data_IF_348058015583
#
_entry.id   IF_348058015583
#
_cell.length_a   1.000
_cell.length_b   1.000
_cell.length_c   1.000
_cell.angle_alpha   90.00
_cell.angle_beta   90.00
_cell.angle_gamma   90.00
#
_symmetry.space_group_name_H-M   'P 1'
#
loop_
_entity.id
_entity.type
_entity.pdbx_description
1 polymer ?
#
# COMPACT_ATOMS: atom_id res chain seq x y z
N UNK A 1 16.89 4.38 14.62
CA UNK A 1 16.25 5.30 13.96
C UNK A 1 15.41 6.03 14.64
N UNK A 2 14.70 7.03 15.37
CA UNK A 2 13.40 7.26 16.05
C UNK A 2 12.39 7.89 15.22
N UNK A 3 11.16 6.62 15.19
CA UNK A 3 10.50 6.38 14.37
C UNK A 3 9.55 8.05 15.19
N UNK A 4 8.67 9.01 13.84
CA UNK A 4 8.37 10.01 13.57
C UNK A 4 6.94 9.80 15.18
N UNK A 5 6.39 10.83 15.74
CA UNK A 5 5.55 10.14 16.58
C UNK A 5 4.12 10.40 16.22
N UNK A 6 4.13 11.00 15.03
CA UNK A 6 2.94 10.66 14.25
C UNK A 6 2.50 9.12 13.99
N UNK A 7 4.08 8.52 13.39
CA UNK A 7 3.78 7.36 12.70
C UNK A 7 3.24 6.06 13.88
N UNK A 8 3.62 6.22 14.73
CA UNK A 8 3.19 5.64 16.13
C UNK A 8 2.19 5.23 16.06
N UNK A 9 1.43 7.05 16.44
CA UNK A 9 -0.24 7.44 16.81
C UNK A 9 -0.83 6.55 15.54
N UNK A 10 -0.50 6.76 14.30
CA UNK A 10 -1.25 6.19 13.10
C UNK A 10 -1.36 4.47 13.42
N UNK A 11 -0.37 4.53 13.49
CA UNK A 11 -0.35 2.52 13.13
C UNK A 11 -0.94 2.06 14.32
N UNK A 12 -0.90 2.68 15.99
CA UNK A 12 -1.79 2.16 16.97
C UNK A 12 -3.59 2.15 16.88
N UNK A 13 -3.64 3.96 16.32
CA UNK A 13 -5.30 4.39 15.98
C UNK A 13 -5.68 3.52 15.07
N UNK A 14 -5.05 2.87 13.51
CA UNK A 14 -5.52 1.85 12.73
C UNK A 14 -5.64 0.59 13.59
N UNK A 15 -4.64 -0.30 13.84
CA UNK A 15 -5.00 -1.32 14.85
C UNK A 15 -5.76 -1.26 15.33
N UNK A 16 -6.09 -0.15 16.73
CA UNK A 16 -7.22 -0.14 17.47
C UNK A 16 -8.70 -0.05 16.82
N UNK A 17 -8.63 0.44 15.88
CA UNK A 17 -10.17 0.71 15.01
C UNK A 17 -10.33 -0.18 14.27
N UNK A 18 -9.51 -1.11 13.43
CA UNK A 18 -9.51 -2.40 12.55
C UNK A 18 -9.79 -3.17 13.18
N UNK A 19 -9.06 -3.99 14.53
CA UNK A 19 -8.70 -5.29 15.00
C UNK A 19 -10.22 -6.07 15.11
N UNK A 20 -11.76 -4.97 15.13
CA UNK A 20 -12.40 -5.85 15.28
C UNK A 20 -13.38 -6.61 13.90
N UNK A 21 -12.76 -6.06 12.40
CA UNK A 21 -13.08 -5.87 11.68
C UNK A 21 -12.19 -7.04 10.41
N UNK A 22 -10.83 -7.51 11.17
CA UNK A 22 -10.36 -8.28 10.61
C UNK A 22 -8.67 -8.15 11.31
N UNK A 23 -7.70 -9.26 10.64
CA UNK A 23 -6.17 -8.77 11.34
C UNK A 23 -5.01 -7.36 10.53
N UNK A 24 -4.41 -6.91 11.99
CA UNK A 24 -4.06 -5.97 11.58
C UNK A 24 -2.20 -6.37 11.79
N UNK A 25 -1.62 -6.37 11.19
CA UNK A 25 -0.23 -6.19 11.00
C UNK A 25 0.32 -4.92 11.22
N UNK A 26 1.36 -4.84 12.12
CA UNK A 26 2.00 -3.44 11.90
C UNK A 26 3.49 -3.55 11.42
N UNK A 27 3.86 -3.06 10.82
CA UNK A 27 5.33 -3.07 10.23
C UNK A 27 5.64 -4.38 10.03
N UNK A 28 4.94 -4.90 9.15
CA UNK A 28 5.12 -6.36 8.16
C UNK A 28 5.98 -6.36 7.17
N UNK A 29 7.13 -7.24 7.18
CA UNK A 29 7.90 -7.16 6.40
C UNK A 29 7.37 -7.99 4.74
N UNK A 30 7.46 -6.92 3.89
CA UNK A 30 7.50 -7.53 2.05
C UNK A 30 8.38 -7.52 1.42
N UNK A 31 8.99 -8.43 0.65
CA UNK A 31 7.96 -9.44 0.92
C UNK A 31 7.90 -10.53 2.00
N UNK A 32 6.56 -10.81 2.57
CA UNK A 32 6.15 -11.93 3.68
C UNK A 32 6.87 -12.93 3.97
N UNK A 33 7.36 -13.68 2.70
CA UNK A 33 7.91 -15.12 2.49
C UNK A 33 9.40 -14.78 2.12
N UNK A 34 10.21 -14.87 3.67
CA UNK A 34 11.99 -14.79 2.93
C UNK A 34 12.78 -14.95 2.35
N UNK A 35 11.94 -16.40 1.17
CA UNK A 35 12.28 -16.60 0.21
C UNK A 35 12.46 -16.26 -1.20
N UNK A 36 11.51 -15.36 -1.35
CA UNK A 36 10.87 -14.33 -2.24
C UNK A 36 11.95 -13.24 -2.60
N UNK A 37 12.81 -12.71 -1.30
CA UNK A 37 13.92 -11.60 -1.04
C UNK A 37 15.10 -11.68 -1.61
N UNK A 38 15.23 -12.79 -2.94
CA UNK A 38 16.63 -13.00 -3.29
C UNK A 38 15.64 -13.05 -4.92
N UNK A 39 15.36 -12.87 -5.92
CA UNK A 39 14.32 -12.98 -7.23
C UNK A 39 15.44 -12.60 -8.34
N UNK A 40 15.00 -13.54 -9.32
CA UNK A 40 14.99 -13.21 -11.00
C UNK A 40 14.02 -13.75 -11.62
N UNK A 41 13.71 -12.92 -12.64
CA UNK A 41 12.49 -13.35 -13.20
C UNK A 41 12.73 -13.94 -14.08
N UNK A 42 11.92 -14.89 -14.36
CA UNK A 42 12.92 -16.13 -15.74
C UNK A 42 12.71 -15.06 -16.94
N UNK A 43 13.90 -15.16 -17.49
CA UNK A 43 14.09 -15.28 -19.09
C UNK A 43 13.07 -15.61 -19.63
N UNK A 44 11.91 -15.22 -20.32
CA UNK A 44 11.17 -16.19 -20.91
C UNK A 44 11.77 -16.93 -22.02
N UNK A 45 13.05 -16.45 -22.50
CA UNK A 45 13.96 -16.76 -23.37
C UNK A 45 15.38 -16.84 -22.97
N UNK A 46 16.26 -17.86 -23.41
CA UNK A 46 17.84 -17.74 -23.16
C UNK A 46 18.47 -17.07 -24.00
N UNK A 47 17.91 -17.06 -25.14
CA UNK A 47 18.67 -16.21 -26.24
C UNK A 47 19.12 -14.48 -25.85
N UNK A 48 18.81 -14.13 -25.25
CA UNK A 48 19.06 -12.67 -24.71
C UNK A 48 20.03 -12.68 -24.00
N UNK A 49 19.94 -13.77 -22.82
CA UNK A 49 21.13 -13.44 -22.26
C UNK A 49 22.73 -14.50 -22.91
N UNK A 50 22.33 -16.08 -23.47
CA UNK A 50 23.27 -16.07 -24.78
C UNK A 50 24.25 -15.06 -25.52
N UNK A 51 23.26 -14.82 -26.34
CA UNK A 51 23.53 -13.31 -27.14
C UNK A 51 24.16 -12.17 -26.50
N UNK A 52 23.98 -11.46 -25.40
CA UNK A 52 24.53 -10.83 -24.24
C UNK A 52 26.15 -10.81 -23.71
N UNK A 53 26.24 -12.70 -23.67
CA UNK A 53 27.45 -13.15 -23.13
C UNK A 53 28.05 -12.99 -24.16
N UNK A 54 27.84 -13.43 -25.84
CA UNK A 54 28.59 -13.71 -26.45
C UNK A 54 29.39 -12.18 -27.19
N UNK A 55 28.36 -10.86 -27.33
CA UNK A 55 29.00 -9.85 -27.56
C UNK A 55 29.40 -9.12 -26.83
N UNK A 56 29.42 -8.78 -25.01
CA UNK A 56 30.00 -8.73 -24.38
C UNK A 56 31.51 -9.28 -23.38
N UNK A 57 31.60 -10.37 -24.14
CA UNK A 57 32.76 -11.43 -23.73
C UNK A 57 33.51 -10.77 -23.75
N UNK A 58 34.88 -10.47 -22.19
CA UNK A 58 35.95 -9.82 -22.38
C UNK A 58 35.55 -8.44 -21.49
N UNK A 59 34.53 -8.52 -21.18
CA UNK A 59 33.97 -6.63 -20.82
C UNK A 59 34.07 -7.25 -19.34
N UNK A 60 34.63 -6.85 -18.22
CA UNK A 60 34.47 -6.52 -17.34
C UNK A 60 33.26 -5.86 -16.34
N UNK A 61 33.11 -4.82 -17.42
CA UNK A 61 31.81 -3.41 -16.81
C UNK A 61 30.11 -3.77 -17.17
N UNK A 62 30.36 -5.67 -18.02
CA UNK A 62 28.70 -6.06 -18.54
C UNK A 62 28.53 -7.06 -17.67
N UNK A 63 27.51 -6.78 -16.56
CA UNK A 63 27.31 -8.46 -15.99
C UNK A 63 25.69 -8.57 -16.77
N UNK A 64 25.73 -9.87 -16.88
CA UNK A 64 24.74 -10.65 -17.58
C UNK A 64 23.68 -11.37 -16.37
N UNK A 65 22.16 -11.03 -16.37
CA UNK A 65 21.54 -11.33 -15.06
C UNK A 65 22.18 -11.33 -13.82
N UNK A 66 22.78 -10.27 -13.87
CA UNK A 66 23.38 -9.67 -12.23
C UNK A 66 22.07 -10.03 -11.63
N UNK A 67 22.42 -10.34 -10.30
CA UNK A 67 21.26 -10.44 -9.16
C UNK A 67 21.14 -9.49 -9.06
N UNK A 68 19.82 -8.79 -8.36
CA UNK A 68 19.26 -7.47 -7.79
C UNK A 68 18.93 -7.53 -6.60
N UNK A 69 20.17 -8.04 -5.53
CA UNK A 69 19.73 -7.92 -4.06
C UNK A 69 18.61 -7.19 -3.03
N UNK A 70 17.55 -7.15 -2.58
CA UNK A 70 16.85 -6.39 -2.34
C UNK A 70 16.90 -6.36 -0.50
N UNK A 71 16.62 -5.54 0.48
CA UNK A 71 16.51 -5.49 1.77
C UNK A 71 14.50 -5.48 2.05
N UNK A 72 13.74 -6.40 2.67
CA UNK A 72 12.50 -6.43 2.90
C UNK A 72 12.53 -5.20 3.55
N UNK A 73 11.42 -4.31 3.28
CA UNK A 73 10.95 -2.84 3.51
C UNK A 73 9.91 -3.42 4.28
N UNK A 74 9.66 -2.29 5.76
CA UNK A 74 8.36 -2.76 6.48
C UNK A 74 7.46 -1.44 5.75
N UNK A 75 6.23 -2.05 6.02
CA UNK A 75 4.93 -1.42 5.58
C UNK A 75 4.22 -0.46 7.02
N UNK A 76 3.72 0.31 7.09
CA UNK A 76 2.97 1.05 8.19
C UNK A 76 2.06 -0.19 8.47
N UNK A 77 0.76 -0.54 8.24
CA UNK A 77 -0.13 -1.13 8.09
C UNK A 77 -0.76 -2.16 7.20
N UNK A 78 -0.48 -3.00 7.22
CA UNK A 78 -1.07 -4.01 6.72
C UNK A 78 -2.77 -4.68 7.29
N UNK A 79 -3.77 -4.64 6.54
CA UNK A 79 -5.20 -4.68 7.07
C UNK A 79 -5.78 -5.95 6.14
N UNK A 80 -5.94 -7.09 6.62
CA UNK A 80 -6.55 -8.43 6.08
C UNK A 80 -8.31 -8.30 6.89
N UNK A 81 -9.32 -7.99 6.12
CA UNK A 81 -10.94 -7.73 6.67
C UNK A 81 -11.41 -9.04 6.48
N UNK A 82 -12.31 -9.41 7.16
CA UNK A 82 -13.09 -10.35 8.02
C UNK A 82 -14.42 -10.08 6.87
N UNK A 83 -14.63 -10.96 5.95
CA UNK A 83 -15.86 -10.87 5.01
C UNK A 83 -17.34 -10.68 5.86
N UNK A 84 -17.37 -11.86 7.08
CA UNK A 84 -18.22 -11.17 7.44
C UNK A 84 -18.66 -10.04 8.81
N UNK A 85 -18.10 -9.46 8.96
CA UNK A 85 -17.94 -8.28 9.47
C UNK A 85 -18.87 -7.00 9.18
N UNK A 86 -19.21 -6.64 9.44
CA UNK A 86 -20.18 -5.19 9.10
C UNK A 86 -19.53 -4.24 9.18
N UNK A 87 -18.71 -3.34 8.44
CA UNK A 87 -17.86 -1.97 8.30
C UNK A 87 -18.39 -0.57 8.07
N UNK A 88 -19.65 -0.67 8.41
CA UNK A 88 -20.62 0.54 7.84
C UNK A 88 -20.74 1.20 9.27
N UNK A 89 -19.63 1.24 10.12
CA UNK A 89 -19.82 2.26 11.32
C UNK A 89 -18.38 3.07 11.04
N UNK A 90 -17.53 2.39 10.49
CA UNK A 90 -16.30 3.13 9.59
C UNK A 90 -16.95 3.87 8.45
N UNK A 91 -17.66 4.12 8.19
CA UNK A 91 -17.94 4.85 6.75
C UNK A 91 -17.16 5.52 5.45
N UNK A 92 -16.70 5.72 5.06
CA UNK A 92 -15.77 5.58 3.98
C UNK A 92 -14.14 4.81 4.11
N UNK A 93 -13.88 5.08 5.42
CA UNK A 93 -12.82 3.96 5.74
C UNK A 93 -13.19 2.67 5.58
N UNK A 94 -14.11 2.23 6.15
CA UNK A 94 -14.98 1.12 6.12
C UNK A 94 -15.17 0.51 4.59
N UNK A 95 -15.66 0.93 3.46
CA UNK A 95 -15.29 1.25 1.92
C UNK A 95 -13.95 0.85 1.95
N UNK A 96 -12.97 1.91 1.92
CA UNK A 96 -11.92 1.53 1.52
C UNK A 96 -10.81 0.80 2.19
N UNK A 97 -10.98 0.09 3.35
CA UNK A 97 -10.51 -1.19 3.84
C UNK A 97 -11.53 -3.02 3.28
N UNK A 98 -12.59 -2.73 2.45
CA UNK A 98 -13.49 -4.03 1.78
C UNK A 98 -12.26 -4.95 1.87
N UNK A 99 -11.30 -5.01 1.00
CA UNK A 99 -10.39 -5.89 0.36
C UNK A 99 -9.09 -6.01 1.46
N UNK A 100 -7.98 -7.23 1.45
CA UNK A 100 -6.89 -7.30 1.77
C UNK A 100 -5.73 -5.75 1.61
N UNK A 101 -5.42 -4.85 2.04
CA UNK A 101 -4.96 -3.52 1.59
C UNK A 101 -3.60 -2.95 2.62
N UNK A 102 -2.51 -2.22 2.23
CA UNK A 102 -1.43 -2.11 2.80
C UNK A 102 -2.17 -0.24 3.15
N UNK A 103 -2.04 0.09 4.04
CA UNK A 103 -2.27 1.69 4.48
C UNK A 103 -1.24 2.33 4.86
N UNK A 104 -0.63 3.39 4.14
CA UNK A 104 0.31 3.96 4.16
C UNK A 104 -0.43 5.69 4.65
N UNK A 105 0.73 6.15 6.03
CA UNK A 105 0.25 7.31 6.30
C UNK A 105 0.97 8.37 6.34
N UNK A 106 0.89 9.26 5.62
CA UNK A 106 1.56 10.80 5.51
C UNK A 106 1.58 11.66 6.17
N UNK A 107 2.15 12.44 7.05
CA UNK A 107 1.99 13.01 8.09
C UNK A 107 2.27 14.68 7.28
N UNK A 108 2.56 14.59 5.82
CA UNK A 108 3.22 15.87 4.99
C UNK A 108 2.74 15.58 3.91
N UNK A 109 2.39 16.89 2.75
CA UNK A 109 2.35 16.69 1.44
C UNK A 109 3.88 16.09 0.82
N UNK A 110 3.20 14.69 0.12
CA UNK A 110 3.79 13.68 -0.23
C UNK A 110 5.22 14.61 -1.73
N UNK A 111 6.19 14.39 -1.82
CA UNK A 111 6.99 14.37 -2.85
C UNK A 111 6.84 13.21 -3.74
N UNK A 112 7.56 12.93 -4.92
CA UNK A 112 7.41 11.80 -5.68
C UNK A 112 8.51 10.67 -5.14
N UNK A 113 9.46 10.72 -4.30
CA UNK A 113 9.75 9.82 -3.60
C UNK A 113 8.96 9.31 -2.56
N UNK A 114 8.02 9.62 -2.52
CA UNK A 114 7.14 9.58 -0.80
C UNK A 114 6.03 8.74 -1.82
N UNK A 115 5.47 9.18 -2.69
CA UNK A 115 4.41 8.53 -3.19
C UNK A 115 5.26 6.98 -4.05
N UNK A 116 6.18 6.84 -5.01
CA UNK A 116 6.89 6.24 -5.40
C UNK A 116 7.83 5.13 -4.00
N UNK A 117 7.73 5.26 -3.07
CA UNK A 117 8.07 4.39 -2.50
C UNK A 117 6.65 3.55 -1.52
N UNK A 118 5.67 4.55 -1.50
CA UNK A 118 4.11 3.27 -1.38
C UNK A 118 4.10 2.68 -2.45
N UNK A 119 4.74 3.18 -3.35
CA UNK A 119 3.69 2.39 -4.64
C UNK A 119 5.01 0.90 -4.94
N UNK A 120 6.67 1.27 -4.84
CA UNK A 120 7.59 0.05 -4.40
C UNK A 120 6.96 -0.89 -3.44
N UNK A 121 5.91 -0.32 -2.00
CA UNK A 121 5.59 -1.41 -1.20
C UNK A 121 4.38 -2.84 -1.86
N UNK A 122 3.51 -1.75 -2.21
CA UNK A 122 2.61 -2.09 -3.19
C UNK A 122 3.19 -3.57 -4.18
N UNK A 123 4.19 -3.12 -4.94
CA UNK A 123 4.65 -3.85 -5.87
C UNK A 123 5.29 -5.03 -5.29
N UNK A 124 6.18 -4.75 -4.90
CA UNK A 124 6.60 -5.89 -4.04
C UNK A 124 5.58 -6.98 -3.78
N UNK A 125 4.61 -6.04 -2.76
CA UNK A 125 3.89 -6.97 -2.11
C UNK A 125 2.46 -8.21 -3.30
N UNK A 126 2.51 -7.29 -4.61
CA UNK A 126 1.58 -8.53 -5.22
C UNK A 126 2.53 -9.49 -5.92
N UNK A 127 3.80 -9.05 -6.22
CA UNK A 127 5.16 -10.28 -7.00
C UNK A 127 4.93 -11.30 -6.10
N UNK A 128 4.73 -11.00 -5.02
CA UNK A 128 4.47 -11.97 -3.74
C UNK A 128 3.30 -13.40 -3.76
N UNK A 129 2.57 -12.57 -4.20
CA UNK A 129 0.88 -13.25 -4.20
C UNK A 129 0.42 -14.39 -5.74
N UNK A 130 1.69 -13.74 -6.96
CA UNK A 130 1.55 -14.49 -7.86
C UNK A 130 1.99 -15.37 -8.45
N UNK A 131 2.80 -15.63 -7.36
CA UNK A 131 3.74 -17.42 -7.15
C UNK A 131 4.80 -17.71 -8.15
N UNK A 132 4.99 -16.49 -9.30
CA UNK A 132 5.72 -16.50 -10.66
C UNK A 132 7.72 -16.30 -9.93
N UNK A 133 7.86 -16.50 -8.80
CA UNK A 133 8.79 -16.75 -7.87
C UNK A 133 9.31 -18.44 -7.63
N UNK A 134 10.41 -17.82 -8.40
CA UNK A 134 11.31 -19.59 -7.77
C UNK A 134 12.17 -19.04 -7.28
N UNK A 135 12.00 -19.62 -5.94
CA UNK A 135 13.43 -19.97 -4.84
C UNK A 135 14.50 -20.47 -5.68
N UNK A 136 15.62 -19.82 -5.60
CA UNK A 136 17.16 -19.76 -5.75
C UNK A 136 17.33 -21.30 -6.12
N UNK A 137 17.05 -22.05 -4.92
CA UNK A 137 17.58 -23.27 -4.85
C UNK A 137 16.59 -24.34 -5.36
N UNK A 138 15.79 -23.92 -6.17
CA UNK A 138 14.80 -25.04 -7.40
C UNK A 138 15.39 -24.22 -8.74
N UNK A 139 15.71 -25.43 -9.24
CA UNK A 139 15.54 -25.51 -10.93
C UNK A 139 14.84 -25.53 -11.24
N UNK A 140 14.14 -24.62 -12.58
CA UNK A 140 12.60 -24.45 -12.97
C UNK A 140 12.88 -26.43 -13.72
N UNK A 141 11.58 -26.19 -13.22
CA UNK A 141 11.19 -27.84 -14.38
C UNK A 141 10.57 -27.24 -15.28
N UNK A 142 11.65 -27.09 -16.35
CA UNK A 142 11.20 -27.33 -17.52
C UNK A 142 10.82 -29.04 -17.74
N UNK A 143 9.25 -28.60 -18.25
CA UNK A 143 8.57 -29.85 -18.29
C UNK A 143 9.37 -29.84 -19.66
N UNK A 144 9.21 -31.25 -20.34
CA UNK A 144 10.53 -31.91 -21.35
C UNK A 144 9.85 -31.36 -22.45
N UNK A 145 8.31 -31.41 -22.71
CA UNK A 145 7.24 -31.39 -23.64
C UNK A 145 7.34 -30.13 -24.39
N UNK A 146 8.11 -29.12 -24.13
CA UNK A 146 8.68 -27.77 -24.51
C UNK A 146 9.48 -27.81 -25.86
N UNK A 147 10.52 -29.10 -25.71
CA UNK A 147 12.02 -28.82 -26.22
C UNK A 147 12.08 -30.02 -27.69
N UNK A 148 11.30 -30.71 -27.62
CA UNK A 148 11.19 -32.08 -29.28
C UNK A 148 10.15 -31.40 -30.22
N UNK A 149 10.74 -30.59 -31.01
CA UNK A 149 10.82 -30.47 -32.33
C UNK A 149 11.61 -29.45 -32.92
N UNK A 150 12.64 -29.28 -33.15
CA UNK A 150 13.20 -28.65 -34.02
C UNK A 150 13.48 -29.90 -34.84
N UNK A 151 12.97 -30.06 -35.79
CA UNK A 151 13.17 -30.80 -37.04
C UNK A 151 12.59 -30.17 -38.47
N UNK A 152 13.07 -30.29 -39.69
CA UNK A 152 12.99 -29.71 -40.49
C UNK A 152 11.62 -30.01 -41.17
N UNK A 153 10.70 -28.98 -42.22
CA UNK A 153 9.88 -29.33 -43.02
C UNK A 153 8.51 -29.21 -42.66
N UNK A 154 7.74 -28.77 -43.48
CA UNK A 154 6.21 -28.37 -43.70
C UNK A 154 5.27 -28.03 -42.80
N UNK A 155 4.37 -27.20 -43.68
CA UNK A 155 3.28 -26.52 -43.06
C UNK A 155 2.42 -27.31 -41.81
N UNK A 156 2.64 -26.53 -40.67
CA UNK A 156 0.67 -26.52 -39.90
C UNK A 156 0.84 -25.35 -39.15
N UNK A 157 -0.08 -24.52 -40.20
CA UNK A 157 -0.76 -23.45 -39.65
C UNK A 157 -1.50 -23.95 -38.65
N UNK A 158 -1.23 -24.18 -37.26
CA UNK A 158 -2.08 -24.26 -36.11
C UNK A 158 -1.00 -23.51 -35.26
N UNK A 159 -1.84 -22.25 -35.10
CA UNK A 159 -1.68 -20.86 -34.01
C UNK A 159 -1.96 -21.62 -32.66
N UNK A 160 -1.55 -22.18 -31.83
CA UNK A 160 -1.29 -22.68 -30.29
C UNK A 160 -1.84 -21.22 -30.17
N UNK A 161 -3.40 -20.93 -30.30
CA UNK A 161 -3.98 -20.07 -29.15
C UNK A 161 -3.85 -20.35 -27.92
N UNK A 162 -2.28 -19.88 -27.23
CA UNK A 162 -2.60 -20.05 -25.61
C UNK A 162 -3.22 -18.81 -25.01
N UNK A 163 -4.59 -18.84 -25.46
CA UNK A 163 -5.43 -17.73 -24.52
C UNK A 163 -4.73 -18.14 -23.70
N UNK A 164 -3.91 -17.41 -23.17
CA UNK A 164 -3.69 -16.91 -21.68
C UNK A 164 -4.44 -15.98 -20.83
N UNK A 165 -5.62 -16.98 -20.35
CA UNK A 165 -6.56 -16.35 -20.00
C UNK A 165 -6.66 -14.92 -19.05
N UNK A 166 -6.40 -13.69 -20.02
CA UNK A 166 -6.38 -12.67 -19.46
C UNK A 166 -7.61 -11.99 -18.84
N UNK A 167 -8.25 -12.99 -17.81
CA UNK A 167 -8.94 -12.74 -16.64
C UNK A 167 -8.42 -11.72 -15.50
N UNK A 168 -8.79 -10.75 -16.03
CA UNK A 168 -8.50 -9.40 -14.93
C UNK A 168 -8.14 -10.05 -13.43
N UNK A 169 -7.11 -10.04 -13.23
CA UNK A 169 -6.58 -11.21 -11.81
C UNK A 169 -8.02 -10.73 -10.55
N UNK A 170 -8.64 -11.21 -10.25
CA UNK A 170 -9.62 -10.68 -9.35
C UNK A 170 -9.13 -9.89 -7.84
N UNK A 171 -9.69 -8.47 -7.87
CA UNK A 171 -9.03 -7.82 -7.29
C UNK A 171 -8.62 -8.41 -5.74
N UNK A 172 -7.88 -8.43 -5.14
CA UNK A 172 -7.86 -9.34 -4.02
C UNK A 172 -6.67 -8.56 -3.05
N UNK A 173 -6.29 -7.41 -3.42
CA UNK A 173 -5.46 -6.47 -2.57
C UNK A 173 -5.30 -4.98 -3.19
N UNK A 174 -5.00 -3.87 -2.35
CA UNK A 174 -5.08 -2.84 -2.63
C UNK A 174 -3.96 -2.24 -1.73
N UNK A 175 -3.33 -0.68 -2.46
CA UNK A 175 -2.90 -0.06 -1.64
C UNK A 175 -3.56 1.27 -1.44
N UNK A 176 -3.70 1.69 0.02
CA UNK A 176 -4.27 3.29 0.70
C UNK A 176 -3.00 3.91 0.82
N UNK A 177 -3.17 4.81 0.38
CA UNK A 177 -2.27 6.39 0.55
C UNK A 177 -3.46 7.14 1.69
N UNK A 178 -2.89 7.25 2.74
CA UNK A 178 -3.41 8.61 3.49
C UNK A 178 -2.79 9.67 3.60
N UNK A 179 -3.04 11.17 2.90
CA UNK A 179 -2.35 12.22 3.24
C UNK A 179 -2.99 13.34 3.63
N UNK A 180 -2.35 14.49 4.30
CA UNK A 180 -3.15 15.57 4.63
C UNK A 180 -3.21 16.49 3.11
N UNK A 181 -2.74 16.91 2.35
CA UNK A 181 -2.43 17.30 0.99
C UNK A 181 -2.13 17.17 0.21
N UNK A 182 -2.27 17.62 -1.32
CA UNK A 182 -1.35 16.45 -2.30
C UNK A 182 -1.58 17.93 -4.05
N UNK A 183 -0.59 17.98 -4.36
CA UNK A 183 -0.60 19.05 -5.22
C UNK A 183 -1.00 18.19 -7.10
N UNK A 184 -2.11 18.85 -7.33
CA UNK A 184 -2.56 18.79 -8.49
C UNK A 184 -1.48 18.10 -9.67
N UNK A 185 -0.26 18.78 -9.80
CA UNK A 185 0.52 18.43 -10.84
C UNK A 185 1.40 16.90 -9.76
N UNK A 186 0.79 16.71 -9.11
CA UNK A 186 1.79 15.64 -7.90
C UNK A 186 0.41 14.49 -8.37
N UNK A 187 -0.83 14.74 -8.39
CA UNK A 187 -1.88 13.50 -9.11
C UNK A 187 -1.34 13.83 -10.06
N UNK A 188 -1.47 14.85 -11.04
CA UNK A 188 -1.55 14.40 -12.30
C UNK A 188 -0.04 13.31 -13.03
N UNK A 189 1.06 13.65 -12.37
CA UNK A 189 2.19 13.15 -12.61
C UNK A 189 2.50 11.63 -11.91
N UNK A 190 1.33 11.27 -11.44
CA UNK A 190 1.17 9.53 -11.23
C UNK A 190 -0.23 9.27 -11.60
N UNK A 191 -0.64 9.74 -12.80
CA UNK A 191 -2.26 9.55 -13.32
C UNK A 191 -2.85 9.20 -12.47
N UNK A 192 -3.02 9.63 -11.18
CA UNK A 192 -4.51 9.57 -10.52
C UNK A 192 -5.28 10.63 -10.79
N UNK A 193 -6.89 9.76 -11.05
CA UNK A 193 -8.08 10.53 -11.20
C UNK A 193 -8.96 10.23 -9.90
N UNK A 194 -10.06 10.92 -10.07
CA UNK A 194 -11.29 10.75 -9.21
C UNK A 194 -11.78 9.62 -9.18
N UNK A 195 -12.10 9.45 -8.43
CA UNK A 195 -13.24 8.27 -8.33
C UNK A 195 -15.10 8.24 -9.50
N UNK A 196 -15.08 7.09 -9.59
CA UNK A 196 -16.36 7.56 -10.91
C UNK A 196 -17.49 8.13 -10.04
N UNK A 197 -17.76 7.84 -8.69
CA UNK A 197 -18.26 8.47 -7.79
C UNK A 197 -17.95 10.22 -7.10
N UNK A 198 -17.10 10.40 -7.57
CA UNK A 198 -16.57 11.54 -7.29
C UNK A 198 -16.33 12.28 -5.82
N UNK A 199 -16.27 11.06 -5.09
CA UNK A 199 -16.13 11.30 -3.24
C UNK A 199 -14.73 12.10 -3.32
N UNK A 200 -14.95 13.77 -2.94
CA UNK A 200 -13.72 14.79 -2.69
C UNK A 200 -12.64 14.59 -2.01
N UNK A 201 -11.52 14.32 -2.30
CA UNK A 201 -10.20 13.97 -1.56
C UNK A 201 -9.90 12.45 -1.71
N UNK A 202 -11.00 11.44 -2.72
CA UNK A 202 -10.24 10.17 -3.36
C UNK A 202 -9.85 10.28 -4.54
N UNK A 203 -8.84 9.75 -4.72
CA UNK A 203 -8.38 9.43 -6.14
C UNK A 203 -7.60 8.05 -6.19
N UNK A 204 -7.68 7.70 -7.58
CA UNK A 204 -7.16 6.13 -7.62
C UNK A 204 -6.65 6.73 -9.35
N UNK A 205 -5.20 5.70 -9.03
CA UNK A 205 -4.21 5.14 -9.74
C UNK A 205 -4.88 4.37 -11.06
N UNK A 206 -4.06 4.31 -12.17
CA UNK A 206 -4.75 3.12 -13.21
C UNK A 206 -4.94 1.67 -12.48
N UNK A 207 -6.09 0.94 -13.02
CA UNK A 207 -6.66 -0.21 -12.27
C UNK A 207 -5.07 -1.18 -12.25
N UNK A 208 -4.26 -1.15 -13.31
CA UNK A 208 -3.18 -1.94 -12.77
C UNK A 208 -2.53 -1.57 -11.18
N UNK A 209 -2.50 -0.65 -11.07
CA UNK A 209 -1.67 -0.28 -9.68
C UNK A 209 -2.73 -0.76 -8.34
N UNK A 210 -3.96 -0.87 -8.69
CA UNK A 210 -4.91 -1.14 -7.68
C UNK A 210 -4.71 -0.27 -6.02
N UNK A 211 -4.48 1.22 -6.33
CA UNK A 211 -3.74 2.39 -5.54
C UNK A 211 -4.98 3.10 -5.02
N UNK A 212 -5.27 3.61 -3.75
CA UNK A 212 -6.32 4.76 -3.61
C UNK A 212 -5.77 5.68 -3.21
N UNK A 213 -5.54 7.01 -3.40
CA UNK A 213 -4.99 7.93 -2.93
C UNK A 213 -6.15 9.13 -1.51
N UNK A 214 -5.65 8.91 -0.27
CA UNK A 214 -6.87 9.46 0.18
C UNK A 214 -6.17 11.03 0.94
N UNK A 215 -6.93 12.10 0.59
CA UNK A 215 -6.57 13.26 0.99
C UNK A 215 -6.98 14.52 1.95
N UNK A 216 -7.03 14.36 2.96
CA UNK A 216 -8.25 14.04 4.15
C UNK A 216 -8.41 15.61 4.92
N UNK A 217 -7.28 16.80 3.72
CA UNK A 217 -8.23 17.97 4.10
C UNK A 217 -9.28 18.22 3.25
N UNK A 218 -9.72 17.76 1.90
CA UNK A 218 -10.44 17.88 0.64
C UNK A 218 -11.68 16.74 1.11
N UNK A 219 -11.60 15.87 2.37
CA UNK A 219 -13.04 15.50 2.52
C UNK A 219 -13.74 15.83 2.88
N UNK A 220 -15.48 15.34 2.50
CA UNK A 220 -16.39 16.49 3.24
C UNK A 220 -16.53 16.20 4.83
N UNK A 221 -16.74 17.42 5.68
CA UNK A 221 -16.57 17.38 6.68
C UNK A 221 -18.21 16.85 7.51
N UNK A 222 -18.30 15.22 7.66
CA UNK A 222 -19.01 14.27 8.19
C UNK A 222 -18.85 13.51 8.96
N UNK A 223 -19.63 12.58 9.75
CA UNK A 223 -19.43 11.06 10.25
C UNK A 223 -19.19 10.75 9.43
N UNK A 224 -19.50 10.52 8.08
CA UNK A 224 -18.69 9.22 7.10
C UNK A 224 -17.21 8.93 6.92
N UNK A 225 -16.65 10.32 7.47
CA UNK A 225 -15.14 10.81 6.94
C UNK A 225 -14.12 10.89 8.20
N UNK A 226 -14.84 11.03 8.92
CA UNK A 226 -14.42 10.97 10.42
C UNK A 226 -13.26 10.66 11.30
N UNK A 227 -13.48 8.62 10.86
CA UNK A 227 -12.31 8.24 10.93
C UNK A 227 -10.85 8.98 10.20
N UNK A 228 -11.03 8.83 8.79
CA UNK A 228 -9.92 9.94 7.73
C UNK A 228 -9.08 10.70 8.52
N UNK A 229 -10.65 11.66 8.86
CA UNK A 229 -10.34 13.16 9.47
C UNK A 229 -9.47 13.20 10.42
N UNK A 230 -9.59 12.72 11.26
CA UNK A 230 -8.52 12.11 12.59
C UNK A 230 -7.34 12.26 11.62
N UNK A 231 -6.86 11.39 10.82
CA UNK A 231 -5.50 11.04 10.75
C UNK A 231 -4.74 12.16 9.67
N UNK A 232 -5.46 12.96 9.36
CA UNK A 232 -4.98 14.49 9.03
C UNK A 232 -4.41 15.38 10.15
N UNK A 233 -4.45 16.89 9.67
CA UNK A 233 -3.64 17.58 10.24
C UNK A 233 -4.47 18.95 10.40
N UNK A 234 -3.73 20.03 11.01
CA UNK A 234 -4.26 21.28 10.95
C UNK A 234 -5.89 21.50 11.87
N UNK A 235 -6.55 22.34 10.66
CA UNK A 235 -7.66 22.59 11.15
C UNK A 235 -8.74 21.15 10.96
N UNK A 236 -8.42 20.68 9.61
CA UNK A 236 -9.45 19.43 9.87
C UNK A 236 -9.20 18.44 10.97
N UNK A 237 -8.00 17.56 11.38
CA UNK A 237 -8.03 16.71 12.32
C UNK A 237 -8.58 17.82 13.53
N UNK A 238 -8.25 18.96 14.03
CA UNK A 238 -8.57 19.46 15.42
C UNK A 238 -10.27 19.29 14.48
N UNK A 239 -11.05 19.74 13.72
CA UNK A 239 -12.71 19.76 14.05
C UNK A 239 -13.06 18.23 13.81
N UNK A 240 -12.06 17.56 13.45
CA UNK A 240 -12.77 15.73 13.58
C UNK A 240 -12.65 15.38 14.97
N UNK A 241 -11.34 16.08 15.76
CA UNK A 241 -11.63 15.64 17.02
C UNK A 241 -12.50 16.32 17.78
N UNK A 242 -12.87 17.17 17.57
CA UNK A 242 -13.82 18.26 18.27
C UNK A 242 -15.43 17.60 17.89
N UNK A 243 -15.65 17.25 16.49
CA UNK A 243 -16.73 16.12 15.94
C UNK A 243 -17.11 14.50 16.86
N UNK A 244 -15.82 14.40 16.96
CA UNK A 244 -15.54 13.40 18.47
C UNK A 244 -16.34 12.96 19.50
N UNK A 245 -16.08 14.19 19.94
CA UNK A 245 -16.52 14.97 21.38
C UNK A 245 -17.90 14.83 21.38
N UNK A 246 -18.26 15.20 20.37
CA UNK A 246 -19.84 15.42 19.55
C UNK A 246 -20.77 14.09 19.65
N UNK A 247 -20.21 12.89 19.17
CA UNK A 247 -20.40 11.71 19.00
C UNK A 247 -21.13 11.36 20.11
N UNK A 248 -22.44 10.39 20.06
CA UNK A 248 -23.26 9.33 21.48
C UNK A 248 -21.90 8.81 22.32
N UNK A 249 -22.23 8.39 23.74
CA UNK A 249 -21.53 7.85 23.99
C UNK A 249 -21.22 6.14 23.79
N UNK A 250 -22.43 5.64 23.07
CA UNK A 250 -22.45 4.23 22.92
C UNK A 250 -21.84 4.19 21.26
N UNK A 251 -21.56 5.18 20.72
CA UNK A 251 -20.87 5.43 19.33
C UNK A 251 -19.82 3.48 19.28
N UNK A 252 -19.64 3.07 18.65
CA UNK A 252 -18.68 2.04 18.70
C UNK A 252 -17.67 2.40 19.06
N UNK A 253 -16.93 3.08 18.45
CA UNK A 253 -15.63 3.46 17.93
C UNK A 253 -15.12 4.38 18.73
N UNK A 254 -16.21 5.25 19.38
CA UNK A 254 -16.03 6.72 20.23
C UNK A 254 -14.50 7.02 21.36
N UNK A 255 -14.96 5.28 22.24
CA UNK A 255 -13.94 5.03 23.59
C UNK A 255 -12.76 4.68 23.09
N UNK A 256 -12.22 3.96 21.69
CA UNK A 256 -10.94 3.14 21.42
C UNK A 256 -10.35 4.47 20.64
N UNK A 257 -10.75 5.39 20.06
CA UNK A 257 -10.20 6.69 19.53
C UNK A 257 -10.51 7.48 20.36
N UNK A 258 -10.81 7.72 21.16
CA UNK A 258 -10.34 8.92 22.52
C UNK A 258 -9.21 8.00 23.09
N UNK A 259 -9.46 6.82 23.41
CA UNK A 259 -8.19 6.05 24.06
C UNK A 259 -6.80 6.74 23.13
N UNK A 260 -6.44 6.44 21.88
CA UNK A 260 -5.70 6.48 21.17
C UNK A 260 -5.10 7.95 20.86
N UNK A 261 -5.69 8.87 20.38
CA UNK A 261 -5.79 10.24 20.73
C UNK A 261 -5.28 10.63 22.41
N UNK A 262 -5.36 10.11 23.19
CA UNK A 262 -4.62 10.31 24.53
C UNK A 262 -3.64 9.70 24.81
N UNK A 263 -3.29 8.94 24.40
CA UNK A 263 -1.82 8.30 24.50
C UNK A 263 -1.18 8.93 23.26
N UNK A 264 -1.54 9.74 22.36
CA UNK A 264 -0.75 10.38 21.53
C UNK A 264 -0.43 11.73 22.19
N UNK A 265 -1.28 12.27 22.50
CA UNK A 265 -1.16 13.76 23.87
C UNK A 265 0.18 12.91 24.59
N UNK A 266 -0.05 11.91 25.28
CA UNK A 266 0.93 11.90 26.23
C UNK A 266 2.42 11.71 25.83
N UNK A 267 2.87 11.17 24.49
CA UNK A 267 3.96 11.05 23.69
C UNK A 267 4.36 12.28 23.02
N UNK A 268 3.50 13.54 22.86
CA UNK A 268 3.55 14.43 22.32
C UNK A 268 4.25 15.31 23.69
N UNK A 269 3.17 14.97 24.97
CA UNK A 269 4.16 16.25 25.84
C UNK A 269 5.38 16.15 26.32
N UNK A 270 6.06 14.75 26.11
CA UNK A 270 7.16 14.46 26.50
C UNK A 270 8.36 14.78 25.05
N UNK A 271 7.75 15.42 24.35
CA UNK A 271 9.14 16.24 23.31
C UNK A 271 9.02 17.51 23.16
N UNK A 272 9.31 17.91 22.22
CA UNK A 272 10.25 19.34 21.51
C UNK A 272 8.87 19.63 20.69
N UNK A 273 8.19 21.27 21.14
CA UNK A 273 6.73 20.80 20.19
C UNK A 273 6.94 22.46 19.44
N UNK A 274 6.56 22.25 17.85
CA UNK A 274 6.48 23.30 17.33
C UNK A 274 4.67 23.82 17.50
N UNK A 275 4.40 24.84 17.04
CA UNK A 275 3.58 25.88 17.07
C UNK A 275 2.04 24.92 16.61
N UNK A 276 2.15 23.76 15.87
CA UNK A 276 0.79 22.86 15.44
C UNK A 276 1.05 22.33 16.44
N UNK A 277 1.89 21.64 16.93
CA UNK A 277 1.55 20.21 18.31
C UNK A 277 1.11 21.22 19.22
N UNK A 278 1.32 22.45 19.88
CA UNK A 278 0.93 23.03 20.62
C UNK A 278 -0.98 23.39 20.57
N UNK A 279 -1.27 23.59 19.36
CA UNK A 279 -2.57 23.91 18.99
C UNK A 279 -3.09 23.03 19.24
N UNK A 280 -2.91 21.55 18.35
CA UNK A 280 -3.23 20.58 18.93
C UNK A 280 -3.24 19.75 20.14
N UNK A 281 -2.76 20.02 20.96
CA UNK A 281 -2.64 19.60 22.30
C UNK A 281 -3.33 20.43 23.21
N UNK A 282 -4.08 21.56 22.80
CA UNK A 282 -4.85 22.22 23.21
C UNK A 282 -6.21 21.66 23.40
N UNK A 283 -6.55 21.11 21.38
CA UNK A 283 -7.32 20.32 21.33
C UNK A 283 -7.86 19.27 22.71
N UNK A 284 -6.61 18.63 22.00
CA UNK A 284 -6.41 17.23 22.94
C UNK A 284 -6.71 17.36 24.42
N UNK A 285 -6.48 18.09 24.86
CA UNK A 285 -6.67 18.80 26.57
C UNK A 285 -7.96 18.77 27.00
N UNK A 286 -8.86 19.23 26.42
CA UNK A 286 -9.86 18.84 26.24
C UNK A 286 -11.21 18.23 26.08
N UNK A 287 -10.68 17.33 24.99
CA UNK A 287 -10.85 15.39 24.89
C UNK A 287 -10.75 14.34 25.98
#
# INVERSE_FOLDING_TARGET
MFRPVFTIFAQQYLKALLSDYGNVYLNEPIPRDPKLRIFKHPSRFNWGTEYLSKITAGSERVMISPEVIAEAELVDVLFEPEEEKSRTSLGLLGELVSIPCIIETLRWTPNQRNLRTCLGHWLTWTVEADGGIIPVDENPVYTEEENDQLDDDEENDQLDDDEENDQLDDVNKKLLIITPSITPERLQGFGARKTDLNIPGVYELAPAFYTTIVVTSELQQDASTLWLRILGRGSTQRTAIMELQELDVEHPHRAVVRQQLQQWYQLLSHGQMGKESKRLMQTLATC
#
